data_IF_915316238807
#
_entry.id   IF_915316238807
#
_cell.length_a   1.000
_cell.length_b   1.000
_cell.length_c   1.000
_cell.angle_alpha   90.00
_cell.angle_beta   90.00
_cell.angle_gamma   90.00
#
_symmetry.space_group_name_H-M   'P 1'
#
loop_
_entity.id
_entity.type
_entity.pdbx_description
1 polymer ?
#
# COMPACT_ATOMS: atom_id res chain seq x y z
N UNK A 1 -10.68 -27.84 -3.54
CA UNK A 1 -9.94 -26.43 -2.40
C UNK A 1 -11.83 -26.44 -2.47
N UNK A 2 -11.98 -26.06 -0.53
CA UNK A 2 -13.45 -25.72 -0.52
C UNK A 2 -13.04 -23.91 -0.71
N UNK A 3 -14.13 -23.78 -1.71
CA UNK A 3 -14.59 -22.95 -2.46
C UNK A 3 -15.74 -21.88 -1.86
N UNK A 4 -15.57 -21.80 -0.27
CA UNK A 4 -16.46 -20.95 0.91
C UNK A 4 -15.56 -19.69 1.69
N UNK A 5 -14.69 -19.38 0.98
CA UNK A 5 -14.74 -17.80 1.61
C UNK A 5 -15.52 -16.86 1.27
N UNK A 6 -14.17 -16.05 1.82
CA UNK A 6 -15.01 -14.10 1.46
C UNK A 6 -14.46 -13.90 0.33
N UNK A 7 -13.66 -14.30 -0.45
CA UNK A 7 -13.58 -14.19 -2.00
C UNK A 7 -13.51 -15.08 -3.09
N UNK A 8 -14.72 -16.05 -2.45
CA UNK A 8 -14.92 -17.17 -3.12
C UNK A 8 -16.04 -16.47 -4.46
N UNK A 9 -16.73 -15.38 -4.72
CA UNK A 9 -16.95 -14.59 -5.54
C UNK A 9 -15.62 -13.82 -6.28
N UNK A 10 -14.37 -13.59 -6.15
CA UNK A 10 -13.29 -13.16 -6.98
C UNK A 10 -13.28 -14.00 -8.14
N UNK A 11 -13.36 -15.00 -7.78
CA UNK A 11 -12.63 -16.14 -8.48
C UNK A 11 -13.17 -16.87 -9.83
N UNK A 12 -12.02 -16.28 -10.32
CA UNK A 12 -12.82 -16.14 -11.93
C UNK A 12 -12.06 -16.99 -12.85
N UNK A 13 -12.59 -17.59 -13.78
CA UNK A 13 -11.96 -18.34 -14.65
C UNK A 13 -10.80 -17.57 -15.78
N UNK A 14 -9.61 -17.77 -16.75
CA UNK A 14 -8.85 -17.57 -17.07
C UNK A 14 -9.44 -16.23 -18.08
N UNK A 15 -10.54 -16.71 -18.54
CA UNK A 15 -11.36 -16.14 -19.87
C UNK A 15 -12.24 -14.88 -19.46
N UNK A 16 -12.46 -15.20 -18.46
CA UNK A 16 -13.88 -14.82 -17.91
C UNK A 16 -13.31 -12.81 -17.63
N UNK A 17 -14.67 -11.86 -18.26
CA UNK A 17 -13.71 -10.93 -18.15
C UNK A 17 -14.81 -10.15 -16.85
N UNK A 18 -13.55 -9.23 -16.02
CA UNK A 18 -14.29 -8.38 -14.60
C UNK A 18 -15.49 -7.75 -15.16
N UNK A 19 -16.48 -8.37 -13.91
CA UNK A 19 -18.25 -6.91 -14.91
C UNK A 19 -17.61 -5.93 -15.30
N UNK A 20 -17.16 -4.20 -14.32
CA UNK A 20 -16.48 -3.67 -14.89
C UNK A 20 -15.43 -2.94 -15.26
N UNK A 21 -15.06 -4.43 -16.30
CA UNK A 21 -13.68 -4.31 -16.88
C UNK A 21 -13.77 -3.01 -17.92
N UNK A 22 -14.67 -2.38 -18.36
CA UNK A 22 -14.52 -1.14 -19.05
C UNK A 22 -14.59 0.36 -18.33
N UNK A 23 -13.88 0.34 -16.73
CA UNK A 23 -13.41 0.87 -16.26
C UNK A 23 -11.98 0.63 -16.00
N UNK A 24 -11.37 -0.27 -16.48
CA UNK A 24 -9.78 -0.81 -16.44
C UNK A 24 -8.78 -0.13 -17.04
N UNK A 25 -7.90 0.33 -16.22
CA UNK A 25 -6.82 1.46 -16.78
C UNK A 25 -7.13 2.59 -16.39
N UNK A 26 -7.06 3.87 -17.13
CA UNK A 26 -7.36 4.84 -16.53
C UNK A 26 -8.26 5.47 -15.67
N UNK A 27 -9.98 4.20 -16.01
CA UNK A 27 -10.40 5.30 -15.29
C UNK A 27 -10.61 4.82 -13.93
N UNK A 28 -10.37 3.07 -13.69
CA UNK A 28 -10.51 2.77 -12.74
C UNK A 28 -8.96 3.39 -11.80
N UNK A 29 -7.98 3.63 -12.60
CA UNK A 29 -6.54 4.56 -11.52
C UNK A 29 -7.27 5.65 -11.28
N UNK A 30 -8.34 6.70 -11.98
CA UNK A 30 -8.71 8.12 -11.36
C UNK A 30 -9.42 7.88 -10.41
N UNK A 31 -10.47 6.76 -10.24
CA UNK A 31 -11.59 6.71 -9.18
C UNK A 31 -10.79 6.21 -7.95
N UNK A 32 -9.68 5.69 -8.09
CA UNK A 32 -8.84 4.88 -6.95
C UNK A 32 -8.06 5.89 -6.05
N UNK A 33 -7.74 6.84 -6.68
CA UNK A 33 -7.06 8.25 -6.21
C UNK A 33 -7.76 9.12 -5.66
N UNK A 34 -9.32 9.21 -6.58
CA UNK A 34 -10.08 10.07 -5.71
C UNK A 34 -10.55 9.66 -4.65
N UNK A 35 -10.60 8.37 -4.43
CA UNK A 35 -11.27 7.54 -3.07
C UNK A 35 -10.29 8.34 -2.16
N UNK A 36 -9.27 7.93 -2.08
CA UNK A 36 -7.66 8.21 -1.42
C UNK A 36 -7.60 9.39 -0.90
N UNK A 37 -7.62 10.38 -2.06
CA UNK A 37 -7.29 12.08 -2.17
C UNK A 37 -8.81 11.99 -1.28
N UNK A 38 -9.73 11.99 -1.62
CA UNK A 38 -11.31 12.54 -0.41
C UNK A 38 -11.31 11.39 0.93
N UNK A 39 -10.47 10.53 1.05
CA UNK A 39 -10.32 10.22 2.88
C UNK A 39 -9.20 10.72 2.98
N UNK A 40 -8.21 11.42 2.80
CA UNK A 40 -6.74 12.13 3.10
C UNK A 40 -7.27 13.23 3.54
N UNK A 41 -7.86 14.02 2.52
CA UNK A 41 -8.28 15.78 2.78
C UNK A 41 -9.64 15.86 3.05
N UNK A 42 -10.97 14.70 3.43
CA UNK A 42 -11.89 15.38 3.63
C UNK A 42 -12.63 14.44 4.91
N UNK A 43 -12.57 12.89 4.63
CA UNK A 43 -13.05 12.60 5.62
C UNK A 43 -12.43 12.17 7.08
N UNK A 44 -10.99 11.80 6.83
CA UNK A 44 -9.96 11.88 8.07
C UNK A 44 -10.03 13.31 9.39
N UNK A 45 -9.66 14.41 8.51
CA UNK A 45 -9.77 15.86 8.88
C UNK A 45 -10.85 16.68 9.30
N UNK A 46 -11.79 16.04 8.61
CA UNK A 46 -13.37 17.51 8.85
C UNK A 46 -14.08 16.79 9.66
N UNK A 47 -14.85 14.98 9.65
CA UNK A 47 -15.56 14.54 10.06
C UNK A 47 -15.62 14.19 11.69
N UNK A 48 -16.87 14.00 11.90
CA UNK A 48 -16.98 13.84 13.11
C UNK A 48 -16.47 12.17 14.02
N UNK A 49 -15.55 12.26 14.79
CA UNK A 49 -14.84 11.25 15.12
C UNK A 49 -15.77 9.70 15.04
N UNK A 50 -16.99 9.26 15.56
CA UNK A 50 -17.38 7.81 14.75
C UNK A 50 -17.64 8.38 13.13
N UNK A 51 -18.71 9.03 12.61
CA UNK A 51 -18.50 9.55 11.44
C UNK A 51 -17.39 9.05 10.62
N UNK A 52 -16.49 9.81 10.91
CA UNK A 52 -14.95 9.31 10.05
C UNK A 52 -14.43 8.15 9.36
N UNK A 53 -14.91 7.12 11.07
CA UNK A 53 -14.51 5.76 10.87
C UNK A 53 -15.24 4.72 10.13
N UNK A 54 -16.41 5.16 9.87
CA UNK A 54 -17.55 4.58 8.91
C UNK A 54 -17.31 4.63 7.63
N UNK A 55 -17.12 6.19 7.14
CA UNK A 55 -16.97 6.74 5.81
C UNK A 55 -15.44 6.18 5.05
N UNK A 56 -14.69 5.98 6.53
CA UNK A 56 -13.49 5.52 5.56
C UNK A 56 -13.58 3.67 5.49
N UNK A 57 -13.94 3.22 6.48
CA UNK A 57 -14.41 1.80 6.21
C UNK A 57 -15.38 1.41 5.07
N UNK A 58 -16.12 2.32 4.26
CA UNK A 58 -17.05 2.91 3.82
C UNK A 58 -16.16 2.57 1.94
N UNK A 59 -15.69 3.76 2.39
CA UNK A 59 -14.44 4.03 1.02
C UNK A 59 -13.76 2.90 1.06
N UNK A 60 -12.74 2.19 1.75
CA UNK A 60 -12.02 1.45 1.59
C UNK A 60 -12.63 0.43 0.76
N UNK A 61 -13.83 -0.30 1.50
CA UNK A 61 -14.54 -1.52 1.26
C UNK A 61 -15.18 -1.08 -0.27
N UNK A 62 -15.34 0.28 -0.77
CA UNK A 62 -15.71 0.13 -2.26
C UNK A 62 -14.36 0.66 -2.75
N UNK A 63 -13.17 0.85 -2.13
CA UNK A 63 -12.09 0.59 -3.70
C UNK A 63 -11.72 -0.89 -3.40
N UNK A 64 -11.85 -1.67 -2.26
CA UNK A 64 -11.38 -3.11 -2.72
C UNK A 64 -12.35 -4.06 -3.40
N UNK A 65 -13.62 -3.61 -3.60
CA UNK A 65 -15.05 -3.99 -4.78
C UNK A 65 -14.74 -3.66 -5.99
N UNK A 66 -14.50 -1.66 -5.73
CA UNK A 66 -13.85 -1.90 -7.58
C UNK A 66 -12.63 -2.43 -7.97
N UNK A 67 -11.63 -2.35 -7.28
CA UNK A 67 -10.28 -3.41 -7.68
C UNK A 67 -10.77 -4.77 -8.33
N UNK A 68 -11.84 -5.37 -7.12
CA UNK A 68 -12.06 -6.73 -7.71
C UNK A 68 -13.22 -6.71 -8.73
N UNK A 69 -13.70 -5.85 -9.41
CA UNK A 69 -14.53 -5.53 -9.99
C UNK A 69 -14.18 -4.94 -11.41
N UNK A 70 -13.21 -4.30 -11.31
CA UNK A 70 -11.99 -4.00 -12.87
C UNK A 70 -11.00 -4.38 -13.31
N UNK A 71 -10.80 -5.26 -12.28
CA UNK A 71 -9.17 -6.41 -12.94
C UNK A 71 -9.52 -7.41 -12.66
N UNK A 72 -9.13 -8.39 -13.38
CA UNK A 72 -8.76 -10.20 -12.95
C UNK A 72 -7.61 -10.25 -12.13
N UNK A 73 -6.65 -9.45 -11.59
CA UNK A 73 -5.54 -9.04 -11.40
C UNK A 73 -5.45 -9.33 -9.49
N UNK A 74 -6.51 -9.31 -8.87
CA UNK A 74 -7.36 -9.63 -7.99
C UNK A 74 -7.35 -11.05 -7.90
N UNK A 75 -8.40 -11.56 -8.49
CA UNK A 75 -8.83 -12.92 -8.43
C UNK A 75 -7.35 -13.84 -8.76
N UNK A 76 -6.48 -13.13 -9.65
CA UNK A 76 -4.79 -13.76 -9.84
C UNK A 76 -4.45 -14.29 -8.56
N UNK A 77 -4.19 -12.91 -7.92
CA UNK A 77 -3.55 -12.64 -6.56
C UNK A 77 -4.20 -13.94 -5.47
N UNK A 78 -5.56 -14.11 -5.46
CA UNK A 78 -6.52 -15.06 -4.31
C UNK A 78 -5.66 -15.98 -4.95
N UNK A 79 -5.86 -16.43 -6.06
CA UNK A 79 -5.26 -17.92 -6.62
C UNK A 79 -3.97 -18.35 -6.26
N UNK A 80 -3.29 -17.31 -6.58
CA UNK A 80 -1.75 -17.78 -5.78
C UNK A 80 -1.82 -17.64 -4.37
N UNK A 81 -2.63 -16.95 -3.61
CA UNK A 81 -2.61 -17.10 -2.51
C UNK A 81 -2.89 -18.54 -1.51
N UNK A 82 -3.78 -18.66 -2.55
CA UNK A 82 -4.52 -20.12 -1.80
C UNK A 82 -3.74 -21.36 -2.70
N UNK A 83 -3.02 -20.71 -3.61
CA UNK A 83 -1.81 -22.20 -3.84
C UNK A 83 -0.84 -22.32 -3.41
N UNK A 84 -0.18 -21.10 -2.17
CA UNK A 84 0.66 -20.72 -1.57
C UNK A 84 0.27 -21.41 0.09
N UNK A 85 -1.26 -21.67 0.64
CA UNK A 85 -1.68 -22.47 1.50
C UNK A 85 -2.26 -21.38 2.46
N UNK A 86 -2.36 -20.12 2.12
CA UNK A 86 -3.54 -19.02 2.90
C UNK A 86 -4.49 -19.10 2.46
N UNK A 87 -5.40 -19.52 3.35
CA UNK A 87 -6.71 -19.47 3.70
C UNK A 87 -7.64 -17.76 2.97
N UNK A 88 -8.99 -18.46 2.56
CA UNK A 88 -9.52 -16.43 2.43
C UNK A 88 -9.66 -16.00 3.65
N UNK A 89 -9.83 -16.50 4.87
CA UNK A 89 -10.46 -15.97 5.96
C UNK A 89 -9.21 -15.64 7.11
N UNK A 90 -7.77 -15.67 6.93
CA UNK A 90 -6.77 -15.10 7.06
C UNK A 90 -6.33 -14.32 6.00
N UNK A 91 -6.29 -14.45 4.60
CA UNK A 91 -6.35 -12.98 4.18
C UNK A 91 -6.95 -11.84 4.32
N UNK A 92 -8.49 -12.32 4.67
CA UNK A 92 -9.63 -11.39 4.64
C UNK A 92 -9.19 -10.41 6.50
N UNK A 93 -8.74 -11.41 7.38
CA UNK A 93 -8.54 -10.65 8.22
C UNK A 93 -7.04 -10.28 8.49
N UNK A 94 -6.43 -10.14 7.87
CA UNK A 94 -5.33 -9.22 7.63
C UNK A 94 -5.49 -8.34 6.71
N UNK A 95 -6.02 -8.23 5.97
CA UNK A 95 -6.49 -6.86 4.82
C UNK A 95 -6.91 -5.94 6.02
N UNK A 96 -8.11 -6.63 7.09
CA UNK A 96 -8.96 -5.82 7.84
C UNK A 96 -7.95 -5.56 8.89
N UNK A 97 -6.73 -5.63 9.74
CA UNK A 97 -6.20 -5.04 10.60
C UNK A 97 -4.97 -4.31 10.21
N UNK A 98 -4.48 -4.33 8.74
CA UNK A 98 -3.80 -3.88 7.79
C UNK A 98 -4.50 -2.06 7.71
N UNK A 99 -5.65 -3.00 7.30
CA UNK A 99 -6.30 -1.61 6.73
C UNK A 99 -6.76 -0.72 8.28
N UNK A 100 -6.62 -1.16 9.49
CA UNK A 100 -7.48 -0.81 10.61
C UNK A 100 -5.54 0.37 11.07
N UNK A 101 -4.92 -0.32 10.79
CA UNK A 101 -3.82 0.05 11.09
C UNK A 101 -3.00 1.75 10.61
N UNK A 102 -3.66 0.89 9.14
CA UNK A 102 -3.02 2.02 8.15
C UNK A 102 -4.18 3.52 8.32
N UNK A 103 -5.34 3.15 8.42
CA UNK A 103 -6.04 4.54 8.91
C UNK A 103 -6.08 5.20 10.45
N UNK A 104 -5.44 4.54 11.27
CA UNK A 104 -5.25 4.93 12.79
C UNK A 104 -4.18 5.74 12.53
N UNK A 105 -3.18 5.48 11.40
CA UNK A 105 -1.79 6.09 11.60
C UNK A 105 -2.70 7.24 10.31
N UNK A 106 -3.43 7.34 9.66
CA UNK A 106 -3.61 8.40 9.00
C UNK A 106 -4.15 9.36 10.10
N UNK A 107 -5.50 9.00 10.76
CA UNK A 107 -5.98 9.67 11.61
C UNK A 107 -4.83 10.73 12.91
N UNK A 108 -4.31 9.51 12.82
CA UNK A 108 -3.51 10.47 14.18
C UNK A 108 -2.31 11.88 13.38
N UNK A 109 -2.17 11.52 12.30
CA UNK A 109 -1.21 12.63 11.83
C UNK A 109 -2.17 13.97 10.99
N UNK A 110 -3.14 13.61 10.73
CA UNK A 110 -4.16 14.55 9.84
C UNK A 110 -5.16 15.06 10.78
N UNK A 111 -5.97 14.34 12.12
CA UNK A 111 -6.35 14.82 12.83
C UNK A 111 -6.09 15.19 13.85
N UNK A 112 -5.03 14.79 15.03
CA UNK A 112 -4.56 14.65 16.26
C UNK A 112 -3.35 15.50 16.11
N UNK A 113 -2.43 15.58 15.18
CA UNK A 113 -1.01 15.70 14.91
C UNK A 113 -1.49 17.71 13.59
N UNK A 114 -1.93 17.37 12.85
CA UNK A 114 -2.16 18.63 12.29
C UNK A 114 -2.93 19.07 12.38
N UNK A 115 -4.53 18.63 12.44
CA UNK A 115 -5.98 19.00 12.51
C UNK A 115 -6.05 20.12 10.97
N UNK A 116 -7.32 20.45 10.98
CA UNK A 116 -8.41 20.89 9.46
C UNK A 116 -7.32 22.20 9.27
N UNK A 117 -6.91 23.27 9.93
CA UNK A 117 -6.32 24.22 9.82
C UNK A 117 -4.82 24.17 8.47
N UNK A 118 -4.02 23.16 9.53
CA UNK A 118 -2.96 22.95 8.74
C UNK A 118 -3.15 21.83 7.03
N UNK A 119 -4.19 21.36 7.01
CA UNK A 119 -4.54 20.90 6.02
C UNK A 119 -5.31 22.43 4.68
N UNK A 120 -5.33 23.01 5.30
CA UNK A 120 -5.81 23.84 3.93
C UNK A 120 -4.71 24.54 3.79
N UNK A 121 -3.62 24.75 4.75
CA UNK A 121 -1.85 25.49 4.39
C UNK A 121 -1.21 24.52 3.49
N UNK A 122 -1.92 23.17 3.27
CA UNK A 122 -1.02 22.83 1.94
C UNK A 122 -1.11 23.13 0.60
N UNK A 123 -2.20 23.69 0.50
CA UNK A 123 -2.66 24.58 -0.69
C UNK A 123 -2.14 26.22 -0.93
N UNK A 124 -1.59 26.52 0.39
CA UNK A 124 -0.63 27.89 0.69
C UNK A 124 0.66 27.76 0.25
N UNK A 125 0.85 28.39 -0.86
CA UNK A 125 2.64 28.70 -1.29
C UNK A 125 3.56 29.02 -0.27
N UNK A 126 3.16 29.44 0.69
CA UNK A 126 3.82 30.30 1.80
C UNK A 126 4.16 29.26 2.49
N UNK A 127 3.50 28.13 2.97
CA UNK A 127 4.04 27.13 3.72
C UNK A 127 5.19 26.21 3.29
N UNK A 128 5.72 26.93 1.90
CA UNK A 128 6.63 25.90 1.25
C UNK A 128 7.93 26.86 1.32
N UNK A 129 8.95 27.16 2.38
CA UNK A 129 9.95 27.39 2.46
C UNK A 129 10.95 26.62 1.73
N UNK A 130 12.16 26.80 1.89
CA UNK A 130 13.73 26.52 1.24
C UNK A 130 13.58 25.11 2.48
N UNK A 131 13.91 25.83 3.78
CA UNK A 131 14.20 24.78 5.08
C UNK A 131 13.20 23.51 5.08
N UNK A 132 11.80 23.57 4.87
CA UNK A 132 10.49 23.02 4.91
C UNK A 132 11.02 21.76 3.38
N UNK A 133 10.91 22.17 2.06
CA UNK A 133 11.32 21.52 0.72
C UNK A 133 12.37 20.52 1.41
N UNK A 134 13.51 21.09 2.37
CA UNK A 134 15.18 20.38 2.51
C UNK A 134 14.45 19.56 3.60
N UNK A 135 13.67 19.39 4.40
CA UNK A 135 13.44 18.77 5.68
C UNK A 135 12.24 17.37 5.10
N UNK A 136 11.43 18.23 3.86
CA UNK A 136 10.88 17.20 3.44
C UNK A 136 11.46 15.73 2.74
N UNK A 137 12.63 16.33 1.54
CA UNK A 137 13.56 15.89 1.21
C UNK A 137 14.21 14.57 1.97
N UNK A 138 14.68 15.18 2.97
CA UNK A 138 15.75 14.21 4.13
C UNK A 138 14.65 13.63 4.43
N UNK A 139 13.14 13.29 4.92
CA UNK A 139 12.43 12.11 5.32
C UNK A 139 12.32 11.33 4.23
N UNK A 140 11.68 11.68 3.31
CA UNK A 140 11.96 11.12 2.00
C UNK A 140 13.31 10.22 1.64
N UNK A 141 14.39 10.44 1.61
CA UNK A 141 15.72 9.64 2.10
C UNK A 141 16.09 8.75 2.73
N UNK A 142 15.57 9.54 4.14
CA UNK A 142 15.45 8.58 5.25
C UNK A 142 14.31 7.26 5.23
N UNK A 143 13.19 7.36 4.79
CA UNK A 143 12.28 6.62 4.78
C UNK A 143 12.67 5.64 3.62
N UNK A 144 13.53 6.00 2.29
CA UNK A 144 14.01 5.39 1.36
C UNK A 144 14.86 4.17 1.99
N UNK A 145 15.87 4.43 2.67
CA UNK A 145 16.99 3.73 3.24
C UNK A 145 16.44 2.87 4.43
N UNK A 146 15.47 3.51 5.19
CA UNK A 146 15.24 2.24 6.07
C UNK A 146 14.25 0.89 4.99
N UNK A 147 13.42 1.51 4.45
CA UNK A 147 12.68 0.75 3.32
C UNK A 147 13.60 -0.44 2.61
N UNK A 148 14.47 0.19 2.31
CA UNK A 148 15.66 -0.95 1.45
C UNK A 148 15.76 -1.75 2.28
N UNK A 149 16.44 -1.64 3.66
CA UNK A 149 16.68 -2.42 4.88
C UNK A 149 16.03 -3.41 5.13
N UNK A 150 14.78 -2.82 5.57
CA UNK A 150 13.70 -3.46 6.00
C UNK A 150 12.93 -4.62 5.02
N UNK A 151 12.79 -4.14 3.86
CA UNK A 151 12.35 -4.91 2.57
C UNK A 151 13.54 -6.00 2.37
N UNK A 152 14.45 -5.60 1.99
CA UNK A 152 15.65 -6.44 1.75
C UNK A 152 16.08 -7.35 2.88
N UNK A 153 15.86 -6.94 4.20
CA UNK A 153 15.97 -8.32 5.49
C UNK A 153 14.63 -9.64 5.79
N UNK A 154 13.57 -8.92 4.62
CA UNK A 154 12.30 -9.93 4.82
C UNK A 154 12.47 -10.52 3.71
N UNK A 155 12.98 -10.43 2.10
CA UNK A 155 13.49 -11.16 1.74
C UNK A 155 14.77 -12.07 1.78
N UNK A 156 15.51 -11.66 2.42
CA UNK A 156 16.73 -12.57 2.11
C UNK A 156 17.01 -13.42 3.80
N UNK A 157 16.01 -12.73 4.87
CA UNK A 157 16.51 -13.40 6.83
C UNK A 157 15.01 -14.08 6.78
N UNK A 158 14.08 -13.24 6.63
CA UNK A 158 12.15 -13.86 6.85
C UNK A 158 11.29 -13.18 6.10
N UNK A 159 11.86 -14.64 4.71
CA UNK A 159 10.81 -14.63 3.25
C UNK A 159 9.20 -15.42 3.66
N UNK A 160 8.97 -16.17 4.63
CA UNK A 160 8.31 -16.77 4.78
C UNK A 160 6.85 -15.40 5.70
N UNK A 161 7.39 -14.43 5.78
CA UNK A 161 6.50 -13.36 6.55
C UNK A 161 6.52 -12.44 5.69
N UNK A 162 6.78 -11.96 4.22
CA UNK A 162 6.43 -11.44 3.22
C UNK A 162 6.12 -11.89 2.07
N UNK A 163 5.94 -13.50 2.23
CA UNK A 163 5.51 -14.39 1.39
C UNK A 163 3.89 -14.29 0.75
N UNK A 164 3.23 -13.70 2.13
CA UNK A 164 1.78 -13.43 1.70
C UNK A 164 1.70 -12.10 0.74
N UNK A 165 2.50 -11.14 0.75
CA UNK A 165 2.51 -10.15 -0.29
C UNK A 165 3.04 -10.38 -1.49
N UNK A 166 4.03 -11.30 -1.51
CA UNK A 166 4.36 -11.53 -2.81
C UNK A 166 3.79 -12.61 -3.28
N UNK A 167 2.70 -13.22 -2.60
CA UNK A 167 1.83 -14.03 -3.48
C UNK A 167 0.95 -12.83 -4.92
N UNK A 168 0.92 -11.58 -4.02
CA UNK A 168 0.44 -10.73 -5.06
C UNK A 168 1.33 -10.42 -6.08
N UNK A 169 1.52 -11.39 -6.89
CA UNK A 169 2.54 -10.81 -8.32
C UNK A 169 1.79 -10.37 -9.33
N UNK A 170 0.67 -9.82 -9.14
CA UNK A 170 -0.02 -8.89 -10.26
C UNK A 170 -0.32 -7.51 -9.08
N UNK A 171 0.40 -6.19 -9.45
CA UNK A 171 0.11 -5.49 -8.41
C UNK A 171 -1.47 -5.13 -8.24
N UNK A 172 -2.55 -4.83 -7.51
CA UNK A 172 -3.37 -3.56 -7.30
C UNK A 172 -3.55 -3.19 -6.46
N UNK A 173 -4.72 -1.95 -6.58
CA UNK A 173 -4.88 -1.16 -5.26
C UNK A 173 -5.18 -2.30 -3.97
N UNK A 174 -5.71 -3.55 -4.12
CA UNK A 174 -5.88 -4.22 -2.79
C UNK A 174 -4.75 -4.96 -2.45
N UNK A 175 -3.68 -5.26 -3.30
CA UNK A 175 -2.55 -5.69 -2.86
C UNK A 175 -1.62 -4.93 -1.58
N UNK A 176 -2.13 -3.32 -1.38
CA UNK A 176 -1.59 -2.86 -0.15
C UNK A 176 -1.62 -2.71 0.82
N UNK A 177 -3.35 -4.02 0.63
CA UNK A 177 -3.51 -4.44 2.33
C UNK A 177 -3.19 -5.75 2.51
N UNK A 178 -2.61 -6.78 1.34
CA UNK A 178 -2.80 -7.93 1.62
C UNK A 178 -1.14 -8.29 2.12
N UNK A 179 -1.08 -8.22 2.86
CA UNK A 179 0.74 -8.27 3.96
C UNK A 179 -0.08 -9.21 5.29
N UNK A 180 1.04 -10.08 5.44
CA UNK A 180 0.96 -10.19 6.89
C UNK A 180 1.21 -9.31 7.63
N UNK A 181 0.83 -8.81 9.40
CA UNK A 181 0.57 -7.61 9.73
C UNK A 181 1.83 -7.34 10.06
N UNK A 182 2.75 -7.72 10.41
CA UNK A 182 3.92 -7.62 11.09
C UNK A 182 4.58 -7.45 9.69
N UNK A 183 4.78 -7.82 8.62
CA UNK A 183 5.27 -7.54 7.10
C UNK A 183 5.28 -6.00 6.94
N UNK A 184 3.61 -5.91 7.12
CA UNK A 184 3.29 -4.37 6.36
C UNK A 184 4.15 -3.43 7.68
N UNK A 185 4.04 -3.40 8.57
CA UNK A 185 4.66 -3.20 10.05
C UNK A 185 6.31 -3.29 9.60
N UNK A 186 7.18 -3.63 9.11
CA UNK A 186 8.42 -3.76 9.28
C UNK A 186 8.70 -3.13 8.35
N UNK A 187 7.90 -3.50 6.84
CA UNK A 187 8.13 -2.90 5.07
C UNK A 187 8.01 -1.61 4.91
N UNK A 188 6.65 -1.18 5.90
CA UNK A 188 6.47 0.04 5.41
C UNK A 188 5.96 1.09 6.79
N UNK A 189 5.53 0.54 8.00
CA UNK A 189 5.19 0.81 9.21
C UNK A 189 7.05 1.43 9.74
N UNK A 190 7.71 0.53 9.44
CA UNK A 190 9.06 1.08 10.29
C UNK A 190 9.75 2.27 9.63
N UNK A 191 9.49 2.11 8.35
CA UNK A 191 10.25 3.30 7.55
C UNK A 191 9.30 4.49 7.98
N UNK A 192 7.98 4.56 7.73
CA UNK A 192 7.12 5.64 8.00
C UNK A 192 7.20 6.17 9.27
N UNK A 193 7.35 5.21 10.35
CA UNK A 193 7.98 6.02 11.71
C UNK A 193 9.17 7.08 11.87
N UNK A 194 10.01 6.84 11.16
CA UNK A 194 10.87 7.50 11.02
C UNK A 194 10.58 9.45 10.91
N UNK A 195 9.25 9.38 9.69
CA UNK A 195 8.79 10.85 9.85
C UNK A 195 8.00 11.27 11.19
N UNK A 196 7.67 10.39 11.92
CA UNK A 196 7.20 11.28 13.49
C UNK A 196 8.43 11.27 14.17
N UNK A 197 9.43 10.64 14.04
CA UNK A 197 10.31 10.35 14.71
C UNK A 197 10.98 11.63 14.66
N UNK A 198 11.86 12.32 13.33
CA UNK A 198 11.85 13.14 12.91
C UNK A 198 11.29 14.53 13.18
N UNK A 199 9.89 14.71 13.00
CA UNK A 199 9.03 15.88 13.42
C UNK A 199 9.11 16.32 15.03
N UNK A 200 9.10 15.31 15.90
CA UNK A 200 9.23 15.48 17.18
C UNK A 200 11.23 16.05 17.26
N UNK A 201 11.62 15.26 16.84
CA UNK A 201 12.95 15.80 17.17
C UNK A 201 13.92 16.37 16.24
N UNK A 202 13.80 16.70 15.12
CA UNK A 202 14.59 17.21 14.28
C UNK A 202 13.97 18.65 14.02
N UNK A 203 12.21 18.56 13.27
CA UNK A 203 11.50 19.55 12.76
C UNK A 203 11.00 20.16 14.03
N UNK A 204 11.19 20.52 15.05
CA UNK A 204 10.52 21.49 15.92
C UNK A 204 9.02 21.39 15.43
N UNK A 205 8.46 19.94 15.30
CA UNK A 205 7.23 19.58 15.23
C UNK A 205 6.50 20.72 13.75
N UNK A 206 7.49 20.89 12.91
CA UNK A 206 6.61 21.44 11.44
C UNK A 206 5.87 20.29 11.44
N UNK A 207 4.31 21.08 10.88
CA UNK A 207 3.33 19.89 10.33
C UNK A 207 3.29 19.73 9.24
N UNK A 208 3.63 20.95 8.33
CA UNK A 208 3.64 21.23 6.76
C UNK A 208 4.84 19.96 6.24
N UNK A 209 5.90 19.30 6.71
CA UNK A 209 7.23 19.07 6.53
C UNK A 209 6.17 17.40 6.85
N UNK A 210 5.68 17.32 8.29
CA UNK A 210 5.27 15.92 8.52
C UNK A 210 3.90 15.68 7.15
N UNK A 211 3.12 16.48 6.71
CA UNK A 211 2.08 16.25 6.29
C UNK A 211 2.36 15.84 4.93
N UNK A 212 3.09 16.66 4.05
CA UNK A 212 3.82 16.50 2.60
C UNK A 212 4.62 15.34 2.97
N UNK A 213 5.35 14.72 3.93
CA UNK A 213 5.88 13.77 3.51
C UNK A 213 5.01 12.37 3.77
N UNK A 214 4.30 12.57 4.60
CA UNK A 214 3.23 11.20 4.63
C UNK A 214 2.34 11.09 3.58
N UNK A 215 1.72 12.39 3.24
CA UNK A 215 0.84 12.20 1.58
C UNK A 215 1.47 11.86 0.85
N UNK A 216 3.39 12.23 0.79
CA UNK A 216 4.38 11.20 -0.70
C UNK A 216 4.27 9.89 -0.39
N UNK A 217 4.54 9.29 0.91
CA UNK A 217 4.93 8.07 1.01
C UNK A 217 3.33 7.43 0.84
N UNK A 218 2.27 7.91 1.50
CA UNK A 218 0.80 7.07 0.86
C UNK A 218 0.64 7.22 -0.50
N UNK A 219 0.24 7.85 -0.81
CA UNK A 219 0.03 8.24 -2.34
C UNK A 219 1.14 7.15 -2.96
N UNK A 220 2.49 7.60 -3.21
CA UNK A 220 3.46 7.03 -3.54
C UNK A 220 3.09 5.11 -3.45
N UNK A 221 2.86 4.99 -2.64
CA UNK A 221 3.03 3.32 -2.10
C UNK A 221 1.43 2.89 -2.92
N UNK A 222 0.61 3.65 -3.02
CA UNK A 222 -1.00 3.44 -3.87
C UNK A 222 -0.67 3.40 -5.36
N UNK A 223 0.24 4.78 -5.45
CA UNK A 223 0.91 4.25 -7.34
C UNK A 223 1.55 3.21 -7.61
N UNK A 224 2.53 3.13 -6.67
CA UNK A 224 3.51 1.99 -7.55
C UNK A 224 2.84 0.40 -7.17
N UNK A 225 1.65 0.57 -6.19
CA UNK A 225 0.81 -0.84 -6.42
C UNK A 225 -0.13 -1.20 -7.85
N UNK A 226 -0.86 0.36 -8.11
CA UNK A 226 -1.93 0.36 -8.77
C UNK A 226 -1.20 -0.55 -10.82
N UNK A 227 -2.23 -1.08 -10.78
CA UNK A 227 -1.76 -1.70 -11.87
C UNK A 227 -2.00 -1.51 -13.89
N UNK A 228 -2.39 -0.02 -13.79
CA UNK A 228 -2.07 1.05 -14.66
C UNK A 228 -0.74 1.48 -15.10
N UNK A 229 -0.37 2.04 -13.59
CA UNK A 229 0.92 2.31 -13.26
C UNK A 229 2.24 1.36 -13.46
N UNK A 230 2.87 0.93 -14.40
CA UNK A 230 3.80 0.13 -14.53
C UNK A 230 5.26 0.44 -14.12
N UNK A 231 4.92 0.50 -12.41
CA UNK A 231 6.52 0.78 -12.23
C UNK A 231 7.45 -0.25 -12.17
N UNK A 232 8.54 0.06 -11.42
CA UNK A 232 9.49 -1.26 -11.34
C UNK A 232 9.11 -2.15 -10.59
N UNK A 233 8.32 -1.76 -9.26
CA UNK A 233 7.51 -2.33 -8.63
C UNK A 233 7.00 -3.80 -8.49
N UNK A 234 6.15 -3.32 -9.04
CA UNK A 234 5.08 -4.58 -10.17
C UNK A 234 6.49 -5.39 -11.17
N UNK A 235 7.16 -5.22 -11.22
CA UNK A 235 8.51 -5.81 -12.35
C UNK A 235 8.89 -6.70 -10.87
N UNK A 236 9.24 -5.65 -10.04
CA UNK A 236 9.65 -6.82 -8.70
C UNK A 236 8.52 -7.72 -8.23
N UNK A 237 7.77 -7.36 -8.11
CA UNK A 237 6.48 -8.47 -7.39
C UNK A 237 6.40 -9.69 -8.24
N UNK A 238 6.12 -9.33 -9.72
CA UNK A 238 5.88 -10.59 -11.19
C UNK A 238 7.47 -11.07 -11.15
N UNK A 239 8.89 -10.54 -10.87
CA UNK A 239 10.36 -11.25 -11.16
C UNK A 239 10.85 -12.06 -9.92
N UNK A 240 10.49 -11.26 -8.86
CA UNK A 240 11.62 -11.28 -7.49
C UNK A 240 12.74 -11.03 -8.22
N UNK A 241 13.53 -9.98 -8.43
CA UNK A 241 14.42 -9.72 -9.20
C UNK A 241 15.53 -8.81 -8.26
N UNK A 242 15.08 -9.13 -6.67
CA UNK A 242 16.01 -8.37 -5.75
C UNK A 242 16.06 -7.12 -5.66
N UNK A 243 15.34 -6.16 -6.38
CA UNK A 243 14.92 -4.80 -6.43
C UNK A 243 14.62 -4.42 -4.87
N UNK A 244 15.59 -4.17 -3.92
CA UNK A 244 14.87 -3.60 -3.07
C UNK A 244 14.59 -2.68 -2.14
N UNK A 245 14.51 -1.17 -3.03
CA UNK A 245 13.86 -0.11 -2.80
C UNK A 245 12.60 0.52 -3.26
N UNK A 246 11.84 1.54 -2.75
CA UNK A 246 10.59 2.39 -3.78
C UNK A 246 10.65 2.93 -4.78
N UNK A 247 11.38 4.31 -4.45
CA UNK A 247 11.85 4.82 -5.43
C UNK A 247 12.83 4.76 -6.63
N UNK A 248 13.95 3.82 -6.09
CA UNK A 248 15.31 3.59 -6.88
C UNK A 248 15.29 2.28 -7.42
N UNK A 249 15.78 1.88 -8.17
CA UNK A 249 15.78 0.67 -9.15
C UNK A 249 17.72 0.21 -8.45
N UNK A 250 17.51 -0.16 -7.44
CA UNK A 250 18.76 -0.84 -6.96
C UNK A 250 18.25 -2.44 -6.60
N UNK A 251 19.36 -2.87 -7.13
CA UNK A 251 19.48 -4.80 -7.16
C UNK A 251 20.31 -4.66 -6.52
N UNK A 252 19.58 -5.90 -5.25
CA UNK A 252 21.07 -6.70 -4.44
C UNK A 252 21.36 -7.51 -5.54
N UNK A 253 21.40 -8.65 -4.18
CA UNK A 253 22.43 -10.06 -5.10
C UNK A 253 21.16 -11.09 -5.50
N UNK A 254 20.70 -11.70 -6.67
CA UNK A 254 19.63 -12.31 -6.62
C UNK A 254 19.44 -13.70 -6.04
N UNK A 255 20.76 -13.93 -5.45
CA UNK A 255 20.78 -14.85 -4.93
C UNK A 255 20.69 -15.47 -3.30
N UNK A 256 20.68 -14.64 -2.97
CA UNK A 256 19.57 -14.20 -1.69
C UNK A 256 18.71 -13.99 -1.51
N UNK A 257 18.14 -13.61 -2.42
CA UNK A 257 16.35 -13.57 -2.28
C UNK A 257 15.53 -14.90 -2.49
N UNK A 258 15.14 -15.07 -1.24
CA UNK A 258 14.88 -16.75 -0.22
C UNK A 258 13.59 -16.81 -1.09
N UNK A 259 12.74 -15.64 -1.23
CA UNK A 259 11.61 -15.14 -1.72
C UNK A 259 11.03 -16.52 -2.42
N UNK A 260 11.81 -16.13 -3.87
CA UNK A 260 11.39 -16.74 -5.31
C UNK A 260 11.30 -18.33 -5.05
N UNK A 261 11.88 -19.14 -4.06
CA UNK A 261 12.15 -20.76 -3.87
C UNK A 261 10.99 -20.90 -3.28
N UNK A 262 10.06 -19.58 -2.54
CA UNK A 262 9.07 -20.34 -1.75
C UNK A 262 8.03 -20.22 -2.76
N UNK A 263 7.38 -19.23 -3.30
CA UNK A 263 6.67 -18.67 -4.62
C UNK A 263 5.63 -20.08 -4.94
N UNK A 264 4.54 -20.48 -5.09
CA UNK A 264 4.49 -21.30 -5.95
C UNK A 264 3.48 -20.28 -6.48
N UNK A 265 3.47 -20.60 -7.85
CA UNK A 265 2.87 -19.86 -9.29
C UNK A 265 1.60 -20.48 -9.74
N UNK A 266 0.32 -20.25 -10.34
CA UNK A 266 -0.50 -20.65 -11.22
C UNK A 266 -0.28 -21.27 -12.44
N UNK A 267 -0.53 -22.52 -12.90
CA UNK A 267 0.05 -23.01 -14.30
C UNK A 267 -0.24 -21.72 -15.80
N UNK A 268 1.17 -21.46 -16.41
CA UNK A 268 0.43 -20.24 -17.38
C UNK A 268 -0.73 -21.35 -17.89
N UNK A 269 -2.03 -20.37 -18.19
CA UNK A 269 -2.84 -21.01 -18.95
C UNK A 269 -2.65 -20.40 -20.54
N UNK A 270 -2.32 -21.78 -21.39
CA UNK A 270 -1.97 -22.26 -22.41
C UNK A 270 -3.11 -21.11 -23.51
#
# INVERSE_FOLDING_TARGET
MNTHGPFSWLVRESQERPPLSILFGWPYFCISQAILLINLFYCVPFGRTLGNFFETILLTICGVILDALSSNSFSYNIQTLRLNGFSDWYVFGSMIINWVNGQTASVVVFRYIAGPDEIVKLFDISSYTIMTIAQVFMNLTCTEILFYFAHRYLHENWPSLHLMHHCCLRTTGSSNLIFHPLDLMIEFGGPGMILFFNHYIFWNQNVITLLVSYLYVQIHYTLNHNEWISTYHKSHHSQLDAAYAVYLKIRGQPEKDKLRKLIKRPAKSE
#
